data_IF_191964280783
#
_entry.id   IF_191964280783
#
_cell.length_a   1.000
_cell.length_b   1.000
_cell.length_c   1.000
_cell.angle_alpha   90.00
_cell.angle_beta   90.00
_cell.angle_gamma   90.00
#
_symmetry.space_group_name_H-M   'P 1'
#
loop_
_entity.id
_entity.type
_entity.pdbx_description
1 polymer ?
#
# COMPACT_ATOMS: atom_id res chain seq x y z
N UNK A 1 4.55 2.74 -25.99
CA UNK A 1 4.92 1.99 -24.20
C UNK A 1 3.51 3.06 -23.47
N UNK A 2 2.76 2.27 -22.16
CA UNK A 2 1.69 3.34 -21.36
C UNK A 2 2.62 3.80 -20.44
N UNK A 3 2.97 5.04 -19.95
CA UNK A 3 3.53 5.57 -18.94
C UNK A 3 3.22 4.83 -17.59
N UNK A 4 2.17 4.24 -17.52
CA UNK A 4 1.64 3.93 -16.72
C UNK A 4 2.79 2.40 -16.25
N UNK A 5 2.87 1.82 -17.21
CA UNK A 5 3.82 0.28 -17.58
C UNK A 5 4.94 0.53 -17.10
N UNK A 6 5.72 1.76 -17.99
CA UNK A 6 6.96 2.22 -17.42
C UNK A 6 6.78 2.39 -16.33
N UNK A 7 6.50 3.38 -15.15
CA UNK A 7 6.00 3.35 -13.68
C UNK A 7 6.18 2.22 -13.23
N UNK A 8 5.35 1.55 -13.46
CA UNK A 8 5.33 -0.34 -12.30
C UNK A 8 7.02 -0.86 -13.01
N UNK A 9 7.10 -1.06 -14.14
CA UNK A 9 8.33 -1.50 -14.44
C UNK A 9 9.64 -0.81 -13.18
N UNK A 10 9.05 0.67 -13.28
CA UNK A 10 10.46 0.71 -12.39
C UNK A 10 10.14 0.68 -11.04
N UNK A 11 8.93 0.68 -10.28
CA UNK A 11 8.61 0.82 -8.89
C UNK A 11 9.58 -1.51 -8.94
N UNK A 12 9.07 -2.03 -9.41
CA UNK A 12 9.57 -3.30 -9.72
C UNK A 12 10.95 -3.47 -9.27
N UNK A 13 11.47 -2.44 -10.00
CA UNK A 13 13.24 -2.72 -9.81
C UNK A 13 13.52 -1.95 -8.56
N UNK A 14 13.18 -1.16 -7.74
CA UNK A 14 13.26 -0.26 -6.61
C UNK A 14 14.17 -1.30 -5.40
N UNK A 15 14.76 -1.12 -4.79
CA UNK A 15 14.78 -1.86 -3.25
C UNK A 15 13.73 -1.33 -2.40
N UNK A 16 13.73 -2.18 -1.00
CA UNK A 16 12.69 -1.77 -0.08
C UNK A 16 12.96 -0.53 0.59
N UNK A 17 14.06 0.06 0.57
CA UNK A 17 14.27 1.32 1.29
C UNK A 17 13.71 2.28 0.19
N UNK A 18 13.86 2.13 -1.00
CA UNK A 18 13.21 3.30 -1.81
C UNK A 18 11.90 3.01 -2.32
N UNK A 19 11.39 1.77 -2.26
CA UNK A 19 9.76 1.42 -2.29
C UNK A 19 9.41 2.03 -1.14
N UNK A 20 9.76 2.34 0.53
CA UNK A 20 9.41 2.82 1.06
C UNK A 20 9.13 4.33 1.51
N UNK A 21 10.19 5.31 0.58
CA UNK A 21 10.23 6.14 0.51
C UNK A 21 9.29 6.42 -0.78
N UNK A 22 9.39 5.73 -1.90
CA UNK A 22 8.38 6.40 -3.15
C UNK A 22 6.68 6.04 -2.46
N UNK A 23 6.55 5.09 -1.48
CA UNK A 23 5.08 5.00 -0.82
C UNK A 23 4.92 6.38 -0.04
N UNK A 24 5.89 6.95 0.34
CA UNK A 24 5.67 7.95 1.16
C UNK A 24 5.35 9.48 0.04
N UNK A 25 6.03 9.70 -0.89
CA UNK A 25 6.34 10.47 -1.52
C UNK A 25 5.09 10.58 -2.41
N UNK A 26 4.82 9.27 -3.42
CA UNK A 26 3.73 8.96 -4.42
C UNK A 26 2.47 9.91 -4.04
N UNK A 27 1.79 9.77 -3.10
CA UNK A 27 0.46 10.01 -2.82
C UNK A 27 0.38 11.65 -2.96
N UNK A 28 1.48 12.49 -3.04
CA UNK A 28 1.68 13.95 -3.14
C UNK A 28 1.60 14.49 -4.59
N UNK A 29 2.48 12.85 -5.50
CA UNK A 29 1.87 13.57 -6.71
C UNK A 29 0.93 12.61 -7.44
N UNK A 30 0.38 11.86 -6.66
CA UNK A 30 -1.35 11.72 -7.10
C UNK A 30 -2.14 12.53 -6.42
N UNK A 31 -3.04 12.55 -7.44
CA UNK A 31 -4.54 13.59 -6.50
C UNK A 31 -5.10 13.31 -5.34
N UNK A 32 -4.17 12.64 -4.75
CA UNK A 32 -4.59 12.18 -3.57
C UNK A 32 -4.88 13.29 -2.32
N UNK A 33 -5.67 13.52 -2.01
CA UNK A 33 -5.35 14.71 -0.46
C UNK A 33 -4.75 13.81 0.58
N UNK A 34 -4.04 15.24 1.69
CA UNK A 34 -3.90 14.51 2.91
C UNK A 34 -4.34 13.95 3.49
N UNK A 35 -5.90 14.32 3.89
CA UNK A 35 -6.47 13.32 4.50
C UNK A 35 -7.33 12.04 4.21
N UNK A 36 -7.37 12.14 2.48
CA UNK A 36 -7.07 10.39 2.05
C UNK A 36 -6.09 10.09 2.66
N UNK A 37 -4.72 10.07 2.71
CA UNK A 37 -3.75 9.22 2.92
C UNK A 37 -3.94 9.02 4.70
N UNK A 38 -4.26 10.31 5.19
CA UNK A 38 -4.35 10.18 7.29
C UNK A 38 -5.39 8.76 7.09
N UNK A 39 -6.05 8.66 6.29
CA UNK A 39 -7.40 7.61 6.76
C UNK A 39 -6.61 6.26 6.31
N UNK A 40 -5.75 6.23 5.39
CA UNK A 40 -5.35 4.75 5.24
C UNK A 40 -4.70 4.63 6.39
N UNK A 41 -3.46 5.33 6.75
CA UNK A 41 -2.47 5.44 7.56
C UNK A 41 -3.17 4.91 9.55
N UNK A 42 -4.43 5.51 9.13
CA UNK A 42 -5.15 4.96 10.61
C UNK A 42 -5.78 4.13 10.60
N UNK A 43 -6.30 3.45 9.48
CA UNK A 43 -7.28 2.26 9.55
C UNK A 43 -5.91 0.90 9.24
N UNK A 44 -4.58 1.19 8.97
CA UNK A 44 -3.91 0.18 9.08
C UNK A 44 -3.82 -0.56 10.43
N UNK A 45 -3.89 0.25 11.91
CA UNK A 45 -3.62 -0.88 13.04
C UNK A 45 -5.21 -1.39 12.82
N UNK A 46 -5.94 -0.85 12.17
CA UNK A 46 -7.46 -2.01 12.33
C UNK A 46 -7.75 -3.32 11.88
N UNK A 47 -6.69 -3.19 10.46
CA UNK A 47 -6.36 -3.98 9.69
C UNK A 47 -6.08 -5.91 10.85
N UNK A 48 -4.79 -5.20 11.64
CA UNK A 48 -4.81 -5.80 12.59
C UNK A 48 -5.68 -6.84 13.58
N UNK A 49 -6.74 -6.27 13.46
CA UNK A 49 -8.11 -6.42 14.34
C UNK A 49 -8.81 -7.79 13.38
N UNK A 50 -8.79 -7.92 12.11
CA UNK A 50 -9.45 -8.61 11.13
C UNK A 50 -7.82 -9.86 11.05
N UNK A 51 -6.63 -9.72 11.49
CA UNK A 51 -5.73 -10.91 11.07
C UNK A 51 -5.54 -11.41 12.05
N UNK A 52 -7.02 -12.47 13.09
CA UNK A 52 -7.26 -13.19 13.60
C UNK A 52 -6.81 -14.72 13.57
N UNK A 53 -5.61 -15.28 14.01
CA UNK A 53 -5.40 -16.41 13.84
C UNK A 53 -6.31 -18.02 13.82
N UNK A 54 -6.90 -17.72 14.41
CA UNK A 54 -8.54 -18.77 14.93
C UNK A 54 -9.34 -18.27 13.44
N UNK A 55 -9.20 -17.13 13.23
CA UNK A 55 -10.24 -17.77 11.60
C UNK A 55 -9.87 -18.02 10.47
N UNK A 56 -8.27 -18.66 10.77
CA UNK A 56 -7.76 -19.46 9.57
C UNK A 56 -8.70 -21.15 9.80
N UNK A 57 -9.17 -21.72 10.62
CA UNK A 57 -10.23 -22.67 10.89
C UNK A 57 -11.31 -22.76 9.42
N UNK A 58 -11.65 -20.96 9.07
CA UNK A 58 -12.60 -21.04 8.32
C UNK A 58 -12.51 -20.84 6.88
N UNK A 59 -11.12 -20.99 6.66
CA UNK A 59 -10.88 -21.05 5.15
C UNK A 59 -11.13 -22.19 4.39
N UNK A 60 -11.52 -23.29 5.51
CA UNK A 60 -11.27 -24.72 4.87
C UNK A 60 -12.89 -24.75 4.84
N UNK A 61 -13.73 -23.71 4.55
CA UNK A 61 -15.22 -24.49 4.48
C UNK A 61 -15.88 -24.06 3.39
#
# INVERSE_FOLDING_TARGET
>A
MSTVREITAAIEKLDEKEQLQLLRDLPGHLKLSADDVAWTALAEPAFAFWDNPEDAIYDQL
#
